data_IF_373971369866
#
_entry.id   IF_373971369866
#
_cell.length_a   1.000
_cell.length_b   1.000
_cell.length_c   1.000
_cell.angle_alpha   90.00
_cell.angle_beta   90.00
_cell.angle_gamma   90.00
#
_symmetry.space_group_name_H-M   'P 1'
#
loop_
_entity.id
_entity.type
_entity.pdbx_description
1 polymer ?
#
# COMPACT_ATOMS: atom_id res chain seq x y z
N UNK A 1 -22.11 -14.10 24.27
CA UNK A 1 -21.91 -13.01 22.66
C UNK A 1 -20.71 -12.67 22.80
N UNK A 2 -19.82 -12.80 21.91
CA UNK A 2 -18.41 -12.04 22.15
C UNK A 2 -18.51 -10.15 22.23
N UNK A 3 -17.79 -9.67 22.85
CA UNK A 3 -17.49 -7.99 23.05
C UNK A 3 -17.81 -7.18 22.20
N UNK A 4 -17.33 -7.70 21.18
CA UNK A 4 -17.93 -7.40 19.72
C UNK A 4 -19.09 -6.90 19.13
N UNK A 5 -19.88 -8.30 19.25
CA UNK A 5 -21.87 -8.15 19.29
C UNK A 5 -22.34 -7.02 19.80
N UNK A 6 -21.86 -6.65 21.25
CA UNK A 6 -22.20 -5.35 21.88
C UNK A 6 -21.50 -3.67 21.19
N UNK A 7 -20.83 -4.46 20.80
CA UNK A 7 -19.72 -2.68 19.84
C UNK A 7 -20.52 -2.72 18.43
N UNK A 8 -21.21 -3.24 17.76
CA UNK A 8 -21.39 -3.79 16.71
C UNK A 8 -22.07 -2.45 15.66
N UNK A 9 -22.84 -1.67 16.09
CA UNK A 9 -23.52 -0.46 15.66
C UNK A 9 -22.22 0.78 15.94
N UNK A 10 -21.42 0.23 16.39
CA UNK A 10 -20.78 1.76 16.44
C UNK A 10 -19.27 1.34 16.00
N UNK A 11 -18.82 -0.07 15.40
CA UNK A 11 -17.29 -0.10 15.35
C UNK A 11 -17.98 0.68 13.26
N UNK A 12 -16.18 1.26 13.18
CA UNK A 12 -15.72 1.61 12.25
C UNK A 12 -14.67 1.28 11.62
N UNK A 13 -13.68 0.38 12.37
CA UNK A 13 -13.09 0.18 11.65
C UNK A 13 -12.26 -1.50 12.29
N UNK A 14 -12.22 -2.25 11.35
CA UNK A 14 -11.97 -3.80 11.99
C UNK A 14 -10.91 -4.33 11.45
N UNK A 15 -9.90 -5.14 11.93
CA UNK A 15 -8.80 -5.61 11.67
C UNK A 15 -9.21 -6.79 11.72
N UNK A 16 -8.58 -7.54 11.10
CA UNK A 16 -9.24 -9.06 10.46
C UNK A 16 -8.00 -9.59 9.93
N UNK A 17 -6.92 -10.68 11.03
CA UNK A 17 -6.14 -10.97 10.52
C UNK A 17 -5.95 -12.41 11.22
N UNK A 18 -6.00 -13.62 10.42
CA UNK A 18 -5.54 -15.18 10.83
C UNK A 18 -6.87 -15.64 11.60
N UNK A 19 -8.05 -14.81 11.18
CA UNK A 19 -9.56 -15.38 11.34
C UNK A 19 -10.07 -16.47 10.42
N UNK A 20 -10.61 -17.40 10.84
CA UNK A 20 -11.39 -18.47 9.55
C UNK A 20 -12.15 -17.45 9.05
N UNK A 21 -12.44 -17.73 7.76
CA UNK A 21 -13.45 -16.66 6.78
C UNK A 21 -15.06 -16.09 7.31
N UNK A 22 -15.69 -17.66 8.01
CA UNK A 22 -16.67 -17.60 8.45
C UNK A 22 -17.32 -17.13 9.27
N UNK A 23 -15.91 -16.63 10.45
CA UNK A 23 -16.18 -15.81 11.76
C UNK A 23 -16.14 -14.36 11.52
N UNK A 24 -15.08 -14.16 10.45
CA UNK A 24 -15.02 -12.77 9.72
C UNK A 24 -16.68 -12.34 9.65
N UNK A 25 -17.45 -13.23 8.82
CA UNK A 25 -18.30 -13.15 7.75
C UNK A 25 -19.49 -12.36 8.79
N UNK A 26 -19.73 -13.51 9.52
CA UNK A 26 -20.76 -13.48 10.87
C UNK A 26 -20.29 -12.17 11.40
N UNK A 27 -19.19 -11.57 11.62
CA UNK A 27 -19.03 -10.23 12.32
C UNK A 27 -19.24 -9.03 11.62
N UNK A 28 -18.23 -8.83 10.26
CA UNK A 28 -18.55 -8.07 9.24
C UNK A 28 -20.38 -7.67 8.47
N UNK A 29 -21.17 -8.55 8.86
CA UNK A 29 -22.63 -8.55 8.30
C UNK A 29 -23.06 -7.44 9.66
N UNK A 30 -22.71 -7.62 11.01
CA UNK A 30 -23.46 -6.76 12.10
C UNK A 30 -22.62 -5.51 12.38
N UNK A 31 -21.81 -5.30 11.00
CA UNK A 31 -21.28 -3.69 11.39
C UNK A 31 -21.65 -2.80 10.29
N UNK A 32 -22.96 -1.81 10.72
CA UNK A 32 -23.67 -1.13 9.08
C UNK A 32 -22.72 -0.10 9.02
N UNK A 33 -21.67 0.47 9.78
CA UNK A 33 -20.83 1.44 10.15
C UNK A 33 -19.36 1.73 9.44
N UNK A 34 -19.58 0.19 9.37
CA UNK A 34 -17.64 0.00 8.71
C UNK A 34 -17.34 0.81 7.79
N UNK A 35 -16.26 1.29 8.13
CA UNK A 35 -15.64 2.31 6.95
C UNK A 35 -14.32 1.55 6.73
N UNK A 36 -13.22 1.20 7.24
CA UNK A 36 -11.90 0.90 7.36
C UNK A 36 -12.11 -0.92 8.04
N UNK A 37 -11.53 -1.16 6.50
CA UNK A 37 -11.35 -2.96 6.45
C UNK A 37 -9.75 -3.44 6.20
N UNK A 38 -9.27 -3.94 7.49
CA UNK A 38 -7.83 -5.24 6.80
C UNK A 38 -8.35 -6.44 7.14
N UNK A 39 -7.99 -7.11 5.91
CA UNK A 39 -8.13 -8.34 6.13
C UNK A 39 -7.69 -9.65 5.01
N UNK A 40 -7.61 -10.68 5.12
CA UNK A 40 -7.28 -11.04 3.68
C UNK A 40 -8.74 -11.52 2.46
N UNK A 41 -7.78 -11.27 1.14
CA UNK A 41 -8.99 -10.97 0.03
C UNK A 41 -9.33 -12.67 -0.07
N UNK A 42 -10.36 -13.12 0.36
CA UNK A 42 -10.70 -14.64 0.17
C UNK A 42 -12.46 -13.82 -0.26
N UNK A 43 -12.97 -15.42 -0.64
CA UNK A 43 -14.48 -14.99 -1.85
C UNK A 43 -15.53 -14.08 -1.06
N UNK A 44 -15.18 -14.45 0.74
CA UNK A 44 -16.49 -13.97 1.32
C UNK A 44 -16.30 -12.11 1.48
N UNK A 45 -14.47 -11.72 2.05
CA UNK A 45 -14.58 -10.76 2.17
C UNK A 45 -14.32 -9.88 1.02
N UNK A 46 -14.59 -10.48 -0.26
CA UNK A 46 -14.95 -9.52 -1.69
C UNK A 46 -16.16 -9.83 -1.61
N UNK A 47 -17.25 -10.80 -1.31
CA UNK A 47 -18.72 -10.38 -1.38
C UNK A 47 -19.15 -9.11 -0.92
N UNK A 48 -18.66 -9.37 0.81
CA UNK A 48 -18.64 -7.86 1.94
C UNK A 48 -18.44 -6.68 0.80
N UNK A 49 -17.12 -6.53 -0.02
CA UNK A 49 -16.62 -5.25 -0.16
C UNK A 49 -17.78 -4.82 -1.15
N UNK A 50 -17.93 -5.65 -1.82
CA UNK A 50 -18.88 -5.33 -3.05
C UNK A 50 -20.53 -5.00 -2.50
N UNK A 51 -20.87 -5.51 -1.30
CA UNK A 51 -22.18 -5.06 -0.82
C UNK A 51 -21.97 -4.00 -0.06
N UNK A 52 -20.95 -3.34 0.58
CA UNK A 52 -20.52 -2.50 1.34
C UNK A 52 -20.51 -0.98 0.22
N UNK A 53 -21.26 -0.23 0.96
CA UNK A 53 -21.12 1.23 0.94
C UNK A 53 -20.83 2.37 1.19
N UNK A 54 -20.27 1.75 2.47
CA UNK A 54 -19.59 3.27 3.63
C UNK A 54 -18.12 2.91 3.49
N UNK A 55 -17.58 1.48 2.97
CA UNK A 55 -16.43 1.57 2.53
C UNK A 55 -15.20 2.98 2.61
N UNK A 56 -14.19 3.19 3.23
CA UNK A 56 -13.27 3.92 2.85
C UNK A 56 -12.14 3.86 2.50
N UNK A 57 -11.69 2.89 3.54
CA UNK A 57 -10.42 2.31 3.08
C UNK A 57 -10.16 0.57 3.43
N UNK A 58 -9.62 0.27 2.43
CA UNK A 58 -8.83 -1.09 2.57
C UNK A 58 -7.63 -1.52 2.34
N UNK A 59 -7.11 -2.44 3.89
CA UNK A 59 -6.36 -3.50 3.42
C UNK A 59 -6.38 -4.86 3.43
N UNK A 60 -5.15 -5.17 2.64
CA UNK A 60 -5.38 -6.70 1.95
C UNK A 60 -3.80 -7.41 2.68
N UNK A 61 -4.17 -7.77 3.42
CA UNK A 61 -2.94 -9.02 3.71
C UNK A 61 -2.76 -10.14 3.36
N UNK A 62 -1.56 -10.63 3.04
CA UNK A 62 -0.65 -11.83 2.23
C UNK A 62 -1.35 -12.60 1.03
N UNK A 63 -1.40 -12.49 -0.10
CA UNK A 63 -1.61 -12.90 -0.77
C UNK A 63 -0.33 -12.99 -1.82
N UNK A 64 0.31 -14.37 -2.10
CA UNK A 64 0.85 -14.93 -3.24
C UNK A 64 0.18 -14.73 -4.35
N UNK A 65 -1.34 -14.30 -4.96
CA UNK A 65 -1.57 -13.55 -6.12
C UNK A 65 -2.38 -12.75 -5.84
N UNK A 66 -2.61 -11.68 -5.50
CA UNK A 66 -4.08 -10.62 -5.95
C UNK A 66 -4.97 -11.60 -7.08
N UNK A 67 -6.28 -12.16 -6.65
CA UNK A 67 -7.23 -12.69 -7.11
C UNK A 67 -7.49 -11.52 -8.59
N UNK A 68 -7.61 -11.48 -10.05
CA UNK A 68 -8.30 -10.52 -10.85
C UNK A 68 -9.80 -10.24 -10.09
N UNK A 69 -10.51 -11.62 -9.79
CA UNK A 69 -11.57 -11.53 -9.07
C UNK A 69 -11.50 -10.76 -7.84
N UNK A 70 -10.44 -10.09 -7.00
CA UNK A 70 -10.67 -9.12 -6.21
C UNK A 70 -10.45 -7.33 -7.00
N UNK A 71 -9.81 -7.54 -8.22
CA UNK A 71 -9.86 -6.21 -8.84
C UNK A 71 -11.08 -6.08 -9.31
N UNK A 72 -11.53 -7.02 -9.94
CA UNK A 72 -13.27 -7.07 -10.50
C UNK A 72 -14.25 -6.67 -9.41
N UNK A 73 -14.26 -7.57 -8.19
CA UNK A 73 -15.21 -7.33 -7.18
C UNK A 73 -14.97 -5.84 -6.28
N UNK A 74 -13.78 -5.02 -6.24
CA UNK A 74 -13.06 -3.82 -5.77
C UNK A 74 -14.12 -2.93 -7.19
N UNK A 75 -14.01 -3.06 -7.86
CA UNK A 75 -14.77 -2.12 -9.39
C UNK A 75 -16.15 -2.07 -9.57
N UNK A 76 -16.56 -3.61 -9.27
CA UNK A 76 -18.26 -3.74 -9.43
C UNK A 76 -18.50 -3.22 -8.21
N UNK A 77 -17.73 -2.99 -6.85
CA UNK A 77 -18.40 -2.73 -5.49
C UNK A 77 -19.00 -0.85 -5.69
N UNK A 78 -19.95 -0.92 -4.95
CA UNK A 78 -20.35 0.35 -4.14
C UNK A 78 -19.83 1.64 -3.99
N UNK A 79 -18.70 0.42 -3.02
CA UNK A 79 -17.88 1.97 -2.37
C UNK A 79 -16.50 2.14 -3.22
N UNK A 80 -16.58 1.45 -4.24
CA UNK A 80 -15.50 2.07 -5.44
C UNK A 80 -15.27 3.40 -5.15
N UNK A 81 -16.51 4.12 -5.20
CA UNK A 81 -16.50 5.52 -5.72
C UNK A 81 -15.90 6.39 -4.43
N UNK A 82 -16.20 5.61 -3.00
CA UNK A 82 -15.57 6.42 -1.85
C UNK A 82 -14.08 5.94 -0.97
N UNK A 83 -13.49 4.73 -2.19
CA UNK A 83 -12.86 4.62 -1.43
C UNK A 83 -11.56 5.10 -1.48
N UNK A 84 -10.61 6.13 -0.80
CA UNK A 84 -9.64 6.67 -0.18
C UNK A 84 -8.73 6.40 -0.03
N UNK A 85 -8.60 4.84 0.60
CA UNK A 85 -7.55 4.47 1.04
C UNK A 85 -7.20 2.79 0.09
N UNK A 86 -6.27 2.05 -0.44
CA UNK A 86 -6.09 1.30 -0.83
C UNK A 86 -4.49 0.83 -0.66
N UNK A 87 -4.70 -0.37 0.18
CA UNK A 87 -3.37 -1.19 0.51
C UNK A 87 -3.27 -2.30 0.68
N UNK A 88 -2.36 -2.44 -0.46
CA UNK A 88 -2.26 -4.18 -1.04
C UNK A 88 -0.57 -4.75 -1.03
N UNK A 89 -0.55 -5.06 0.53
CA UNK A 89 -0.10 -5.33 1.51
C UNK A 89 0.44 -6.75 1.09
N UNK A 90 2.09 -7.12 1.22
CA UNK A 90 2.97 -8.31 1.07
C UNK A 90 2.46 -8.97 -0.32
N UNK A 91 2.07 -8.26 -1.24
CA UNK A 91 2.00 -8.75 -3.08
C UNK A 91 3.12 -9.46 -3.54
N UNK A 92 4.04 -10.01 -2.83
CA UNK A 92 5.34 -10.79 -3.09
C UNK A 92 5.26 -11.82 -5.01
N UNK A 93 4.06 -11.25 -5.95
CA UNK A 93 4.35 -12.25 -7.09
C UNK A 93 3.25 -11.23 -7.60
N UNK A 94 4.64 -10.98 -8.61
CA UNK A 94 3.94 -10.03 -9.68
C UNK A 94 2.36 -9.57 -10.24
N UNK A 95 1.80 -8.94 -9.34
CA UNK A 95 0.34 -8.28 -9.19
C UNK A 95 0.48 -7.97 -10.37
N UNK A 96 -1.24 -8.10 -10.83
CA UNK A 96 -1.29 -7.43 -12.02
C UNK A 96 -1.51 -6.10 -11.63
N UNK A 97 -0.46 -5.41 -11.87
CA UNK A 97 -0.89 -4.17 -11.74
C UNK A 97 -1.16 -3.22 -12.32
N UNK A 98 -1.38 -3.67 -14.27
CA UNK A 98 -2.28 -3.43 -15.12
C UNK A 98 -3.38 -3.42 -15.13
N UNK A 99 -3.93 -4.59 -14.47
CA UNK A 99 -5.11 -4.58 -14.00
C UNK A 99 -5.66 -3.64 -13.23
N UNK A 100 -4.89 -3.15 -12.07
CA UNK A 100 -4.81 -2.59 -11.09
C UNK A 100 -4.87 -0.78 -11.36
N UNK A 101 -4.11 -0.51 -12.35
CA UNK A 101 -4.63 0.87 -13.29
C UNK A 101 -5.01 1.03 -13.81
N UNK A 102 -5.79 -0.10 -14.53
CA UNK A 102 -7.54 0.30 -15.67
C UNK A 102 -8.15 -0.06 -14.47
N UNK A 103 -8.32 -0.07 -13.49
CA UNK A 103 -9.14 -0.32 -12.27
C UNK A 103 -9.08 1.40 -11.54
N UNK A 104 -8.32 2.04 -11.70
CA UNK A 104 -8.01 3.65 -10.77
C UNK A 104 -9.00 4.22 -11.39
N UNK A 105 -9.41 4.40 -12.56
CA UNK A 105 -10.79 5.78 -12.76
C UNK A 105 -12.12 4.99 -12.38
N UNK A 106 -11.54 4.06 -11.76
CA UNK A 106 -13.20 3.74 -11.16
C UNK A 106 -12.93 4.22 -9.39
N UNK A 107 -11.91 4.44 -8.77
CA UNK A 107 -11.72 5.21 -7.40
C UNK A 107 -11.49 6.62 -7.58
N UNK A 108 -12.58 7.51 -8.42
CA UNK A 108 -11.81 9.13 -8.30
C UNK A 108 -11.91 9.88 -6.87
N UNK A 109 -12.30 8.93 -5.77
CA UNK A 109 -11.34 9.81 -4.06
C UNK A 109 -10.57 9.35 -3.84
N UNK A 110 -9.80 8.50 -4.35
CA UNK A 110 -8.31 7.75 -4.20
C UNK A 110 -7.77 8.59 -3.61
N UNK A 111 -7.24 8.35 -2.97
CA UNK A 111 -5.53 9.24 -2.71
C UNK A 111 -4.50 8.79 -2.35
N UNK A 112 -4.39 7.29 -1.52
CA UNK A 112 -3.71 6.68 -0.86
C UNK A 112 -3.45 5.25 -1.68
N UNK A 113 -2.12 4.83 -2.59
CA UNK A 113 -2.10 3.90 -2.98
C UNK A 113 -0.98 2.97 -2.51
N UNK A 114 -1.24 1.92 -1.70
CA UNK A 114 -0.06 1.18 -1.42
C UNK A 114 0.25 0.04 -2.39
N UNK A 115 1.60 -0.23 -2.82
CA UNK A 115 1.76 -1.41 -3.24
C UNK A 115 3.06 -1.71 -2.79
N UNK A 116 2.87 -3.57 -2.21
CA UNK A 116 4.29 -4.19 -1.59
C UNK A 116 4.35 -5.14 -2.92
N UNK A 117 5.37 -4.22 -3.75
CA UNK A 117 5.64 -4.82 -5.32
C UNK A 117 6.18 -4.39 -6.06
N UNK A 118 7.77 -4.80 -6.70
CA UNK A 118 8.34 -4.06 -7.51
C UNK A 118 7.42 -3.52 -8.99
N UNK A 119 7.07 -2.25 -8.94
CA UNK A 119 5.93 -1.54 -10.03
C UNK A 119 6.81 -1.84 -11.52
N UNK A 120 6.16 -2.36 -12.34
CA UNK A 120 6.67 -1.81 -13.75
C UNK A 120 6.57 -0.45 -14.36
N UNK A 121 6.99 -0.74 -15.29
CA UNK A 121 7.24 0.64 -16.36
C UNK A 121 5.85 0.98 -16.66
N UNK A 122 5.18 -0.32 -17.27
CA UNK A 122 3.83 0.35 -17.92
C UNK A 122 3.19 0.70 -16.61
N UNK A 123 3.08 0.15 -15.52
CA UNK A 123 2.17 0.45 -14.04
C UNK A 123 2.68 1.99 -13.89
N UNK A 124 3.93 2.33 -13.70
CA UNK A 124 4.18 3.11 -13.89
C UNK A 124 3.63 4.60 -14.79
N UNK A 125 3.86 4.29 -16.01
CA UNK A 125 3.10 5.10 -17.09
C UNK A 125 2.05 5.02 -17.18
N UNK A 126 1.08 3.94 -16.81
CA UNK A 126 -0.45 4.39 -16.13
C UNK A 126 -0.95 5.36 -15.26
N UNK A 127 -0.16 5.42 -14.00
CA UNK A 127 -0.23 6.49 -13.07
C UNK A 127 -0.14 7.79 -13.74
N UNK A 128 -1.29 8.55 -14.11
CA UNK A 128 -1.69 9.77 -14.62
C UNK A 128 -2.60 10.35 -13.67
N UNK A 129 -2.60 11.66 -14.03
CA UNK A 129 -3.73 12.47 -13.41
C UNK A 129 -5.02 12.45 -13.89
N UNK A 130 -5.52 12.05 -15.18
CA UNK A 130 -6.29 11.38 -15.80
C UNK A 130 -6.76 9.98 -14.96
N UNK A 131 -6.10 8.86 -14.84
CA UNK A 131 -5.98 7.79 -14.42
C UNK A 131 -6.36 7.39 -13.18
N UNK A 132 -5.77 8.58 -12.06
CA UNK A 132 -5.84 8.53 -10.51
C UNK A 132 -6.21 9.69 -10.28
N UNK A 133 -7.16 10.60 -10.22
CA UNK A 133 -7.47 11.79 -10.44
C UNK A 133 -7.24 12.62 -8.88
N UNK A 134 -7.12 12.24 -7.86
CA UNK A 134 -7.31 12.13 -6.78
C UNK A 134 -5.93 11.87 -5.92
N UNK A 135 -5.18 10.61 -6.74
CA UNK A 135 -4.30 9.87 -5.95
C UNK A 135 -2.98 10.84 -5.29
N UNK A 136 -2.59 11.04 -4.52
CA UNK A 136 -1.61 11.84 -3.99
C UNK A 136 -0.53 11.46 -3.03
N UNK A 137 -0.62 10.13 -2.38
CA UNK A 137 0.26 9.39 -2.06
C UNK A 137 0.33 7.84 -2.65
N UNK A 138 1.48 7.80 -3.10
CA UNK A 138 2.25 6.04 -3.48
C UNK A 138 3.03 5.71 -2.39
N UNK A 139 2.91 4.48 -1.91
CA UNK A 139 3.41 3.86 -0.95
C UNK A 139 4.43 2.79 -1.89
N UNK A 140 5.26 2.98 -2.36
CA UNK A 140 6.29 1.32 -3.19
C UNK A 140 7.15 0.62 -1.82
N UNK A 141 7.08 -0.67 -1.47
CA UNK A 141 7.63 -1.32 -0.97
C UNK A 141 8.52 -2.01 -2.15
N UNK A 142 9.96 -2.48 -1.84
CA UNK A 142 11.03 -2.93 -2.41
C UNK A 142 11.39 -4.14 -1.74
N UNK A 143 11.46 -5.11 -2.13
CA UNK A 143 12.51 -6.25 -1.92
C UNK A 143 14.13 -6.41 -2.55
N UNK A 144 14.25 -5.87 -3.88
CA UNK A 144 15.69 -6.02 -4.83
C UNK A 144 16.31 -4.90 -4.67
N UNK A 145 16.03 -3.60 -4.63
CA UNK A 145 16.80 -2.55 -4.86
C UNK A 145 17.05 -1.70 -3.82
N UNK A 146 18.06 -0.93 -3.43
CA UNK A 146 18.15 0.04 -2.08
C UNK A 146 17.74 1.29 -2.78
N UNK A 147 17.15 1.98 -2.30
CA UNK A 147 16.42 3.19 -1.74
C UNK A 147 17.03 3.88 -3.14
N UNK A 148 18.41 4.51 -2.74
CA UNK A 148 19.02 4.97 -3.95
C UNK A 148 18.94 4.72 -5.08
N UNK A 149 18.70 3.52 -5.29
CA UNK A 149 18.67 3.01 -7.13
C UNK A 149 17.04 3.73 -7.37
N UNK A 150 16.14 3.65 -6.42
CA UNK A 150 14.69 3.84 -6.89
C UNK A 150 14.79 6.01 -6.89
N UNK A 151 15.90 6.57 -6.66
CA UNK A 151 15.76 8.14 -6.26
C UNK A 151 16.25 8.17 -7.76
N UNK A 152 17.41 7.29 -8.48
CA UNK A 152 18.01 7.54 -9.70
C UNK A 152 17.23 6.55 -10.70
N UNK A 153 16.05 6.31 -10.46
CA UNK A 153 15.02 5.45 -11.83
C UNK A 153 14.93 6.65 -12.20
N UNK A 154 15.10 6.81 -13.54
CA UNK A 154 14.64 7.83 -14.59
C UNK A 154 12.82 7.30 -14.67
N UNK A 155 12.16 6.02 -13.96
CA UNK A 155 11.34 5.84 -14.50
C UNK A 155 9.72 6.41 -13.22
N UNK A 156 10.55 6.88 -12.03
CA UNK A 156 10.19 7.61 -10.72
C UNK A 156 10.30 8.79 -11.20
N UNK A 157 11.00 9.33 -11.46
CA UNK A 157 11.09 10.81 -11.98
C UNK A 157 10.48 11.32 -12.89
N UNK A 158 10.03 10.74 -14.41
CA UNK A 158 8.84 10.25 -15.16
C UNK A 158 7.52 10.62 -14.40
N UNK A 159 7.41 9.80 -13.37
CA UNK A 159 6.10 9.49 -12.78
C UNK A 159 5.88 10.95 -11.96
N UNK A 160 6.78 11.36 -11.00
CA UNK A 160 6.98 12.58 -10.48
C UNK A 160 6.52 14.04 -11.12
N UNK A 161 7.48 13.74 -12.34
CA UNK A 161 7.54 14.52 -13.56
C UNK A 161 5.48 15.26 -13.93
N UNK A 162 4.88 14.08 -14.17
CA UNK A 162 3.57 13.36 -14.85
C UNK A 162 2.32 14.13 -13.59
N UNK A 163 3.22 13.61 -12.39
CA UNK A 163 2.26 13.47 -11.02
C UNK A 163 3.00 14.79 -10.21
N UNK A 164 2.95 16.15 -10.24
CA UNK A 164 3.99 16.82 -9.55
C UNK A 164 2.73 16.99 -8.23
N UNK A 165 2.08 16.49 -7.66
CA UNK A 165 1.24 16.02 -6.36
C UNK A 165 1.21 15.13 -6.10
N UNK A 166 1.86 14.22 -6.68
CA UNK A 166 2.20 12.92 -5.74
C UNK A 166 3.09 12.84 -4.87
N UNK A 167 3.13 12.54 -3.67
CA UNK A 167 4.25 12.01 -3.28
C UNK A 167 4.27 10.77 -3.17
N UNK A 168 5.44 9.86 -3.41
CA UNK A 168 6.24 9.04 -3.10
C UNK A 168 6.75 8.80 -1.48
N UNK A 169 6.23 7.48 -1.24
CA UNK A 169 6.95 6.59 -0.06
C UNK A 169 7.49 5.17 -0.53
N UNK A 170 9.22 5.69 -0.54
CA UNK A 170 9.65 4.45 -0.48
C UNK A 170 9.69 3.76 0.77
N UNK A 171 9.55 2.54 1.04
CA UNK A 171 10.07 1.21 2.04
C UNK A 171 10.90 0.16 1.64
N UNK A 172 12.20 0.11 2.22
CA UNK A 172 12.75 -1.48 1.94
C UNK A 172 12.26 -2.77 3.13
N UNK A 173 11.59 -3.82 2.73
CA UNK A 173 11.47 -4.46 3.39
C UNK A 173 12.47 -5.40 3.92
N UNK A 174 13.27 -5.25 5.38
CA UNK A 174 13.97 -5.96 5.53
C UNK A 174 13.78 -8.16 5.97
N UNK A 175 12.90 -8.33 5.17
CA UNK A 175 11.98 -9.25 5.68
C UNK A 175 12.56 -11.01 5.27
N UNK A 176 14.23 -10.82 5.83
CA UNK A 176 14.98 -11.94 5.93
C UNK A 176 14.34 -12.48 7.49
N UNK A 177 13.51 -12.82 7.92
CA UNK A 177 13.38 -13.41 8.84
C UNK A 177 14.62 -14.68 9.47
N UNK A 178 14.58 -15.24 8.09
CA UNK A 178 15.60 -16.95 8.54
C UNK A 178 17.14 -16.58 8.69
N UNK A 179 17.48 -14.85 8.31
CA UNK A 179 18.53 -14.98 7.73
C UNK A 179 19.55 -13.31 8.50
N UNK A 180 18.77 -12.80 9.26
CA UNK A 180 19.39 -11.71 10.45
C UNK A 180 20.76 -12.43 10.95
N UNK A 181 21.75 -12.98 10.05
CA UNK A 181 23.26 -13.17 10.03
C UNK A 181 23.78 -11.48 9.83
N UNK A 182 24.24 -10.90 10.30
CA UNK A 182 25.42 -9.93 10.22
C UNK A 182 25.97 -9.43 8.44
N UNK A 183 24.63 -9.26 7.84
CA UNK A 183 24.81 -8.93 6.14
C UNK A 183 24.65 -7.76 5.90
N UNK A 184 25.99 -6.96 5.69
CA UNK A 184 25.80 -5.32 5.37
C UNK A 184 25.25 -5.66 3.78
N UNK A 185 23.99 -5.15 3.86
CA UNK A 185 23.21 -5.05 1.90
C UNK A 185 24.49 -3.68 1.76
N UNK A 186 25.42 -4.09 1.03
CA UNK A 186 25.84 -3.77 0.25
C UNK A 186 25.30 -3.17 -1.16
N UNK A 187 25.10 -1.89 -1.12
CA UNK A 187 24.42 -1.48 -2.45
C UNK A 187 25.69 -1.06 -3.23
N UNK A 188 25.54 -1.82 -4.26
CA UNK A 188 26.70 -1.73 -5.24
C UNK A 188 26.20 -0.47 -5.95
N UNK A 189 26.15 0.77 -5.46
CA UNK A 189 25.68 1.26 -5.87
C UNK A 189 27.17 1.94 -5.87
N UNK A 190 28.02 2.96 -6.56
CA UNK A 190 29.27 3.98 -6.40
C UNK A 190 29.38 4.46 -5.35
N UNK A 191 28.15 5.30 -5.24
CA UNK A 191 28.02 6.36 -3.91
C UNK A 191 27.20 5.64 -3.04
N UNK A 192 26.53 4.92 -2.94
CA UNK A 192 26.51 4.29 -1.39
C UNK A 192 27.61 3.81 -0.19
N UNK A 193 28.73 3.65 -0.26
CA UNK A 193 29.58 3.54 0.55
C UNK A 193 29.66 4.02 1.52
N UNK A 194 29.00 5.08 1.69
CA UNK A 194 29.20 5.70 2.68
C UNK A 194 28.33 6.02 3.87
N UNK A 195 27.02 5.49 3.83
CA UNK A 195 26.37 5.33 4.96
C UNK A 195 26.27 3.80 5.57
N UNK A 196 27.14 3.80 5.88
CA UNK A 196 26.23 1.92 7.25
C UNK A 196 24.91 2.12 7.94
N UNK A 197 23.70 2.18 7.54
CA UNK A 197 22.63 2.19 8.12
C UNK A 197 22.66 0.38 8.53
N UNK A 198 22.56 0.17 10.08
CA UNK A 198 22.30 -0.99 10.58
C UNK A 198 20.68 -1.23 10.58
N UNK A 199 20.53 -2.18 9.76
CA UNK A 199 19.00 -2.84 10.24
C UNK A 199 17.61 -2.09 10.64
N UNK A 200 17.22 -1.29 10.50
CA UNK A 200 15.84 -1.06 10.92
C UNK A 200 15.00 -0.34 9.14
N UNK A 201 13.74 -0.77 9.35
CA UNK A 201 13.10 -0.30 8.09
C UNK A 201 12.96 1.42 8.39
N UNK A 202 13.80 1.81 7.25
CA UNK A 202 13.58 3.51 7.14
C UNK A 202 12.46 3.88 5.96
N UNK A 203 11.81 4.49 6.23
CA UNK A 203 10.58 5.16 5.59
C UNK A 203 10.88 6.75 5.14
N UNK A 204 10.84 7.11 3.62
CA UNK A 204 11.60 8.17 2.93
C UNK A 204 10.03 8.85 2.08
N UNK A 205 10.13 10.00 2.40
CA UNK A 205 9.03 10.67 1.61
C UNK A 205 10.04 11.27 0.03
N UNK A 206 9.60 11.39 -0.57
CA UNK A 206 9.86 12.29 -1.43
C UNK A 206 8.69 13.14 -2.34
N UNK A 207 9.66 14.59 -2.11
CA UNK A 207 8.69 16.00 -2.75
C UNK A 207 8.81 16.40 -3.45
N UNK A 208 8.92 17.01 -4.48
CA UNK A 208 9.00 18.07 -5.36
C UNK A 208 9.40 19.41 -4.80
N UNK A 209 10.52 20.02 -4.44
CA UNK A 209 10.51 21.28 -4.15
C UNK A 209 9.39 21.83 -5.32
N UNK A 210 9.14 23.40 -5.04
CA UNK A 210 8.53 24.86 -4.95
C UNK A 210 10.16 25.58 -6.08
N UNK A 211 9.65 26.46 -6.97
CA UNK A 211 10.13 26.81 -7.97
C UNK A 211 11.11 27.03 -8.44
N UNK A 212 12.51 27.45 -7.46
CA UNK A 212 13.74 27.64 -7.23
C UNK A 212 14.72 26.97 -7.43
N UNK A 213 14.34 24.95 -7.26
CA UNK A 213 15.34 23.96 -7.29
C UNK A 213 15.06 23.61 -9.17
N UNK A 214 16.76 23.13 -9.74
CA UNK A 214 16.80 23.13 -10.90
C UNK A 214 16.08 21.63 -10.80
N UNK A 215 15.87 21.08 -12.22
CA UNK A 215 14.82 19.89 -12.65
C UNK A 215 15.65 18.62 -12.02
N UNK A 216 14.99 17.84 -11.53
CA UNK A 216 15.74 16.82 -10.70
C UNK A 216 16.15 17.18 -9.18
N UNK A 217 15.87 17.90 -8.55
CA UNK A 217 16.64 18.07 -7.07
C UNK A 217 15.03 17.57 -6.39
N UNK A 218 15.22 16.01 -5.89
CA UNK A 218 14.02 15.83 -5.18
C UNK A 218 14.42 15.78 -3.41
N UNK A 219 13.57 16.15 -2.94
CA UNK A 219 14.22 16.19 -1.44
C UNK A 219 13.66 14.76 -0.77
N UNK A 220 14.53 14.10 -0.25
CA UNK A 220 14.47 12.84 0.76
C UNK A 220 14.12 13.57 2.07
N UNK A 221 12.29 13.35 2.90
CA UNK A 221 12.48 13.61 3.91
C UNK A 221 12.62 12.67 4.80
N UNK A 222 13.40 12.04 5.76
CA UNK A 222 13.55 10.77 6.76
C UNK A 222 12.38 11.19 7.42
N UNK A 223 11.15 9.70 7.13
CA UNK A 223 10.13 9.75 8.31
C UNK A 223 10.41 9.31 9.56
N UNK A 224 10.40 10.09 10.87
CA UNK A 224 10.60 8.93 11.89
C UNK A 224 9.33 7.90 12.13
N UNK A 225 9.73 6.80 12.80
CA UNK A 225 8.95 5.71 12.97
C UNK A 225 7.53 5.31 13.42
N UNK A 226 7.19 6.18 14.22
CA UNK A 226 6.07 6.53 14.63
C UNK A 226 4.49 6.82 13.65
N UNK A 227 5.31 7.02 12.63
CA UNK A 227 4.46 7.35 11.08
C UNK A 227 4.08 6.18 10.19
N UNK A 228 4.48 5.04 10.75
CA UNK A 228 4.12 4.07 10.07
C UNK A 228 2.87 3.67 10.44
N UNK A 229 2.20 2.90 9.73
CA UNK A 229 0.87 2.15 9.82
C UNK A 229 1.12 0.82 11.20
N UNK A 230 0.30 0.83 12.12
CA UNK A 230 0.57 -0.10 13.30
C UNK A 230 1.31 -1.05 13.06
N UNK A 231 2.64 -1.18 13.47
CA UNK A 231 3.59 -2.57 13.68
C UNK A 231 2.71 -3.81 14.23
N UNK A 232 2.73 -4.71 13.37
CA UNK A 232 2.57 -5.74 13.90
C UNK A 232 2.71 -6.37 15.79
N UNK A 233 2.60 -6.09 17.02
CA UNK A 233 2.82 -6.29 18.34
C UNK A 233 2.26 -8.00 18.77
N UNK A 234 2.03 -8.79 17.93
CA UNK A 234 1.21 -10.06 17.47
C UNK A 234 2.69 -11.64 17.61
N UNK A 235 3.34 -10.62 18.76
CA UNK A 235 4.67 -12.20 18.83
C UNK A 235 5.08 -12.12 20.48
N UNK A 236 4.76 -11.60 21.37
CA UNK A 236 4.54 -11.81 22.44
C UNK A 236 3.36 -12.75 23.76
N UNK A 237 3.93 -14.15 23.23
CA UNK A 237 2.29 -14.54 24.32
C UNK A 237 3.14 -15.80 23.82
#
# INVERSE_FOLDING_TARGET
MSLLQTHAATLEEVDVEDFSEQVVWSLLRTLPKLRSLACSPGPVALDFVRQSSQLRSLWFYEFYKLPSAALQALTESRSASLLGTLDLYRWRHDPDLMALAGCLPRFPVLRELSVDADPTDDFLRALTPTSAPRLTRLSLHCEKKCLHAWLHDIRIQDLLQRNPRLHLQLSKCDCNEEYAYEGVIKCDCSFCEKEESRGRCSWFSLHRRTADCPPGCLQVVPLPCSSAPPADSSNQG
#
